data_IF_076314907588
#
_entry.id   IF_076314907588
#
_cell.length_a   1.000
_cell.length_b   1.000
_cell.length_c   1.000
_cell.angle_alpha   90.00
_cell.angle_beta   90.00
_cell.angle_gamma   90.00
#
_symmetry.space_group_name_H-M   'P 1'
#
loop_
_entity.id
_entity.type
_entity.pdbx_description
1 polymer ?
#
# COMPACT_ATOMS: atom_id res chain seq x y z
N UNK A 1 7.11 -22.15 -8.26
CA UNK A 1 7.27 -20.60 -8.22
C UNK A 1 5.71 -20.26 -7.88
N UNK A 2 5.32 -19.58 -6.90
CA UNK A 2 4.52 -18.88 -6.27
C UNK A 2 3.99 -17.99 -6.89
N UNK A 3 3.70 -16.88 -8.18
CA UNK A 3 3.46 -15.64 -8.21
C UNK A 3 2.91 -14.72 -7.17
N UNK A 4 3.11 -13.76 -6.88
CA UNK A 4 2.44 -12.81 -6.23
C UNK A 4 0.90 -12.56 -6.47
N UNK A 5 0.22 -13.64 -7.34
CA UNK A 5 -0.75 -13.65 -7.82
C UNK A 5 -1.92 -13.74 -6.65
N UNK A 6 -2.64 -12.81 -6.27
CA UNK A 6 -3.32 -13.16 -5.12
C UNK A 6 -4.82 -12.35 -6.17
N UNK A 7 -5.28 -13.84 -6.45
CA UNK A 7 -6.83 -13.84 -7.33
C UNK A 7 -7.83 -13.28 -7.17
N UNK A 8 -7.98 -12.23 -6.40
CA UNK A 8 -8.90 -11.60 -6.35
C UNK A 8 -8.54 -9.94 -6.08
N UNK A 9 -7.33 -9.64 -6.57
CA UNK A 9 -6.71 -8.31 -7.13
C UNK A 9 -7.37 -7.80 -8.48
N UNK A 10 -8.22 -7.80 -8.85
CA UNK A 10 -8.42 -6.85 -10.13
C UNK A 10 -7.85 -5.36 -9.99
N UNK A 11 -7.02 -4.71 -11.27
CA UNK A 11 -6.43 -3.59 -11.29
C UNK A 11 -5.22 -3.21 -10.71
N UNK A 12 -4.93 -4.27 -9.98
CA UNK A 12 -3.34 -3.63 -9.27
C UNK A 12 -2.48 -2.67 -9.63
N UNK A 13 -2.25 -2.12 -8.72
CA UNK A 13 -1.15 -1.25 -9.20
C UNK A 13 0.03 -1.19 -8.01
N UNK A 14 0.80 -2.07 -8.31
CA UNK A 14 2.18 -2.15 -7.40
C UNK A 14 3.15 -0.68 -7.82
N UNK A 15 3.78 -0.91 -6.44
CA UNK A 15 5.00 -0.09 -5.76
C UNK A 15 5.93 -0.04 -5.26
N UNK A 16 7.44 -0.28 -5.34
CA UNK A 16 8.76 -1.00 -4.52
C UNK A 16 9.35 0.32 -3.71
N UNK A 17 9.53 -0.06 -2.72
CA UNK A 17 10.37 0.29 -1.65
C UNK A 17 11.03 -0.48 -0.36
N UNK A 18 12.19 -0.32 -0.16
CA UNK A 18 12.26 -0.18 1.43
C UNK A 18 11.28 1.00 2.06
N UNK A 19 10.09 0.68 2.87
CA UNK A 19 9.40 1.38 3.82
C UNK A 19 9.83 1.44 5.02
N UNK A 20 10.82 0.57 6.25
CA UNK A 20 10.52 0.22 7.14
C UNK A 20 12.14 0.32 7.36
N UNK A 21 13.02 0.15 6.42
CA UNK A 21 14.50 0.85 6.68
C UNK A 21 15.35 -0.48 6.62
N UNK A 22 14.89 -1.77 6.76
CA UNK A 22 15.17 -2.89 7.45
C UNK A 22 16.47 -3.46 6.43
N UNK A 23 15.91 -3.47 5.00
CA UNK A 23 17.00 -3.60 3.56
C UNK A 23 16.13 -4.66 3.31
N UNK A 24 15.02 -4.90 3.45
CA UNK A 24 14.13 -5.72 2.92
C UNK A 24 13.09 -5.24 1.91
N UNK A 25 12.52 -5.32 0.43
CA UNK A 25 11.71 -4.57 0.03
C UNK A 25 9.98 -4.60 0.20
N UNK A 26 9.42 -3.92 0.26
CA UNK A 26 7.84 -3.78 0.14
C UNK A 26 7.44 -3.49 -1.26
N UNK A 27 6.79 -4.97 -1.56
CA UNK A 27 5.87 -4.15 -2.25
C UNK A 27 4.91 -3.86 -1.91
N UNK A 28 3.53 -2.89 -2.06
CA UNK A 28 3.18 -2.26 -2.06
C UNK A 28 1.74 -2.33 -3.20
N UNK A 29 0.49 -3.18 -3.33
CA UNK A 29 -0.19 -3.26 -4.01
C UNK A 29 -1.83 -2.76 -3.80
N UNK A 30 -2.25 -1.78 -4.72
CA UNK A 30 -3.42 -1.31 -4.30
C UNK A 30 -4.22 -2.43 -4.93
N UNK A 31 -5.86 -2.30 -4.50
CA UNK A 31 -6.38 -3.30 -4.70
C UNK A 31 -8.23 -2.52 -5.67
N UNK A 32 -9.10 -2.59 -6.39
CA UNK A 32 -10.38 -2.62 -6.64
C UNK A 32 -11.05 -1.76 -5.81
N UNK A 33 -10.74 -2.58 -4.70
CA UNK A 33 -11.61 -2.60 -3.39
C UNK A 33 -11.14 -1.03 -2.51
N UNK A 34 -10.21 -0.82 -2.92
CA UNK A 34 -9.90 1.05 -2.05
C UNK A 34 -8.81 0.20 -1.08
N UNK A 35 -8.50 -1.03 -1.03
CA UNK A 35 -7.32 -1.20 -0.15
C UNK A 35 -5.98 -1.53 -0.42
N UNK A 36 -4.51 -0.99 0.71
CA UNK A 36 -3.39 -0.91 0.09
C UNK A 36 -2.83 -2.58 0.65
N UNK A 37 -2.17 -3.46 0.43
CA UNK A 37 -1.52 -4.83 0.51
C UNK A 37 0.11 -3.97 0.77
N UNK A 38 0.56 -4.64 1.81
CA UNK A 38 1.81 -4.83 1.51
C UNK A 38 2.89 -6.35 1.58
N UNK A 39 3.69 -6.35 1.08
CA UNK A 39 4.38 -7.71 0.53
C UNK A 39 5.35 -7.22 0.87
N UNK A 40 6.07 -7.84 1.76
CA UNK A 40 7.59 -7.61 2.63
C UNK A 40 8.14 -8.85 2.07
N UNK A 41 9.90 -8.98 1.21
CA UNK A 41 10.47 -9.78 1.02
C UNK A 41 11.17 -10.48 2.23
N UNK A 42 10.67 -11.72 1.93
CA UNK A 42 11.25 -12.94 3.28
C UNK A 42 13.01 -12.76 3.80
N UNK A 43 13.55 -12.42 2.11
CA UNK A 43 14.67 -12.41 2.52
C UNK A 43 15.56 -11.28 1.33
N UNK A 44 16.45 -10.51 1.46
CA UNK A 44 17.25 -9.67 0.50
C UNK A 44 18.04 -10.16 -0.75
N UNK A 45 18.47 -11.39 -0.66
CA UNK A 45 19.06 -12.75 -1.01
C UNK A 45 18.96 -13.91 -1.08
N UNK A 46 19.26 -14.62 -2.16
CA UNK A 46 19.40 -16.28 -2.16
C UNK A 46 17.84 -17.03 -3.08
N UNK A 47 17.75 -18.32 -2.26
CA UNK A 47 16.30 -18.36 -2.89
C UNK A 47 14.92 -18.04 -2.30
N UNK A 48 15.05 -17.25 -1.05
CA UNK A 48 13.97 -16.62 -0.64
C UNK A 48 13.61 -14.80 -1.51
N UNK A 49 14.67 -15.05 -1.64
CA UNK A 49 14.37 -12.85 -2.64
C UNK A 49 13.51 -13.09 -3.10
N UNK A 50 12.45 -13.87 -3.46
CA UNK A 50 11.38 -13.78 -4.56
C UNK A 50 10.15 -14.03 -3.80
N UNK A 51 10.29 -14.84 -2.18
CA UNK A 51 9.13 -15.10 -1.06
C UNK A 51 8.99 -13.54 -0.70
N UNK A 52 7.25 -13.49 -0.28
CA UNK A 52 6.93 -12.38 0.35
C UNK A 52 5.62 -12.65 1.26
N UNK A 53 5.83 -11.74 2.49
CA UNK A 53 4.99 -12.11 3.83
C UNK A 53 3.82 -10.72 3.22
N UNK A 54 2.71 -11.11 3.23
CA UNK A 54 1.43 -10.12 3.25
C UNK A 54 0.75 -9.59 4.14
N UNK A 55 0.72 -8.84 4.15
CA UNK A 55 -0.42 -8.15 5.43
C UNK A 55 -1.14 -6.97 4.53
N UNK A 56 -2.10 -6.44 5.49
CA UNK A 56 -3.20 -5.41 5.10
C UNK A 56 -1.88 -3.89 5.83
N UNK A 57 -1.76 -3.44 4.50
CA UNK A 57 -1.63 -1.52 4.98
C UNK A 57 -2.38 -0.90 5.66
N UNK A 58 -3.43 -0.62 4.10
CA UNK A 58 -4.46 0.39 4.29
C UNK A 58 -6.03 -0.59 3.98
N UNK A 59 -6.79 -0.19 5.22
CA UNK A 59 -8.24 -0.39 4.63
C UNK A 59 -8.77 0.38 3.42
N UNK A 60 -10.28 0.03 3.25
CA UNK A 60 -10.52 1.29 2.33
C UNK A 60 -11.26 1.93 3.65
N UNK A 61 -10.97 3.67 3.65
CA UNK A 61 -11.41 4.35 4.36
C UNK A 61 -12.77 4.67 3.95
N UNK A 62 -13.45 4.25 3.04
CA UNK A 62 -14.68 4.93 2.38
C UNK A 62 -15.91 3.59 3.11
N UNK A 63 -15.31 2.72 3.64
CA UNK A 63 -15.90 1.20 4.42
C UNK A 63 -15.93 0.35 3.81
N UNK A 64 -16.79 -0.76 3.88
CA UNK A 64 -17.23 -2.06 3.28
C UNK A 64 -17.17 -1.85 1.22
N UNK A 65 -16.08 -1.58 0.72
CA UNK A 65 -16.08 -1.83 -0.91
C UNK A 65 -16.55 -3.45 -1.05
N UNK A 66 -16.86 -4.15 -1.53
CA UNK A 66 -16.90 -5.58 -2.46
C UNK A 66 -16.39 -5.47 -4.22
N UNK A 67 -15.71 -6.14 -4.60
CA UNK A 67 -15.29 -6.22 -6.12
C UNK A 67 -16.45 -6.10 -6.90
N UNK A 68 -17.66 -6.98 -6.47
CA UNK A 68 -18.71 -6.65 -7.20
C UNK A 68 -19.72 -5.49 -7.04
N UNK A 69 -19.21 -4.63 -6.12
CA UNK A 69 -19.90 -3.19 -5.43
C UNK A 69 -18.53 -2.38 -5.03
N UNK A 70 -18.27 -1.99 -5.60
CA UNK A 70 -17.00 -0.93 -5.51
C UNK A 70 -17.61 0.59 -5.26
N UNK A 71 -17.13 1.25 -4.00
CA UNK A 71 -18.00 2.58 -3.49
C UNK A 71 -16.74 3.67 -3.97
N UNK A 72 -17.23 4.92 -4.15
CA UNK A 72 -16.82 5.54 -4.06
C UNK A 72 -15.10 5.79 -3.47
N UNK A 73 -14.22 6.00 -4.07
CA UNK A 73 -12.90 5.88 -3.68
C UNK A 73 -12.28 4.47 -3.72
N UNK A 74 -13.16 3.74 -4.11
CA UNK A 74 -12.63 2.39 -4.79
C UNK A 74 -11.25 2.76 -6.11
N UNK A 75 -10.46 1.84 -6.24
CA UNK A 75 -9.24 1.54 -7.28
C UNK A 75 -8.03 2.08 -6.58
N UNK A 76 -7.17 1.49 -5.24
CA UNK A 76 -6.39 2.33 -4.72
C UNK A 76 -4.95 2.10 -5.73
N UNK A 77 -4.34 3.48 -5.96
CA UNK A 77 -3.04 3.69 -6.53
C UNK A 77 -2.02 4.20 -5.55
N UNK A 78 -1.12 3.47 -5.09
CA UNK A 78 -0.58 3.96 -3.88
C UNK A 78 0.65 4.65 -4.74
N UNK A 79 1.08 6.07 -3.99
CA UNK A 79 2.67 6.21 -4.17
C UNK A 79 3.20 6.58 -3.81
N UNK A 80 4.57 6.77 -3.34
CA UNK A 80 5.73 7.07 -2.27
C UNK A 80 6.40 7.82 -2.86
N UNK A 81 6.86 9.24 -1.53
CA UNK A 81 7.75 10.04 -1.44
C UNK A 81 8.02 10.48 -0.40
N UNK A 82 9.00 11.30 -0.42
CA UNK A 82 8.77 12.07 0.90
C UNK A 82 8.78 13.44 0.72
N UNK A 83 7.12 13.88 0.77
CA UNK A 83 6.98 14.82 0.39
C UNK A 83 7.70 16.07 0.71
N UNK A 84 7.24 16.33 2.45
CA UNK A 84 7.74 17.20 3.14
C UNK A 84 9.75 17.58 3.42
N UNK A 85 10.21 16.74 2.71
CA UNK A 85 11.61 16.41 2.55
C UNK A 85 12.00 16.82 4.30
N UNK A 86 10.75 15.93 5.24
CA UNK A 86 11.52 15.94 6.50
C UNK A 86 12.21 14.12 7.21
N UNK A 87 12.75 13.31 6.10
CA UNK A 87 12.78 12.10 6.54
C UNK A 87 11.58 11.06 6.52
N UNK A 88 10.51 11.49 6.87
CA UNK A 88 9.11 10.49 7.09
C UNK A 88 8.69 10.44 5.48
N UNK A 89 8.54 8.89 5.05
CA UNK A 89 7.79 8.63 3.54
C UNK A 89 6.49 8.78 3.81
N UNK A 90 5.80 9.32 2.82
CA UNK A 90 4.04 9.50 2.46
C UNK A 90 4.08 8.37 1.59
N UNK A 91 2.41 7.75 2.05
CA UNK A 91 2.24 7.20 0.98
C UNK A 91 1.05 7.76 0.31
N UNK A 92 0.68 8.05 -0.97
CA UNK A 92 -0.48 8.83 -1.21
C UNK A 92 -0.79 7.95 -1.99
N UNK A 93 -2.19 7.55 -1.83
CA UNK A 93 -3.37 6.82 -2.43
C UNK A 93 -4.08 7.64 -3.06
N UNK A 94 -4.11 7.56 -4.70
CA UNK A 94 -5.29 7.80 -5.26
C UNK A 94 -6.18 6.45 -5.31
N UNK A 95 -7.74 7.50 -5.65
CA UNK A 95 -8.67 6.25 -6.12
C UNK A 95 -9.16 6.73 -7.52
N UNK A 96 -10.24 6.14 -8.26
CA UNK A 96 -11.08 6.55 -9.65
C UNK A 96 -11.89 7.32 -9.29
N UNK A 97 -12.27 8.33 -8.04
CA UNK A 97 -12.78 9.63 -8.01
C UNK A 97 -12.42 10.69 -7.97
N UNK A 98 -10.99 10.53 -7.86
CA UNK A 98 -9.82 11.71 -8.28
C UNK A 98 -9.33 11.89 -7.28
N UNK A 99 -10.75 11.30 -5.72
CA UNK A 99 -9.23 11.61 -4.40
C UNK A 99 -7.97 11.11 -4.12
N UNK A 100 -7.24 11.71 -3.43
CA UNK A 100 -5.88 11.08 -3.00
C UNK A 100 -5.95 11.56 -1.45
N UNK A 101 -5.52 10.50 -0.72
CA UNK A 101 -5.25 10.01 1.02
C UNK A 101 -3.60 10.25 0.92
N UNK A 102 -3.61 10.84 1.56
CA UNK A 102 -2.00 11.00 2.03
C UNK A 102 -1.55 10.63 3.25
N UNK A 103 -0.72 9.33 3.86
CA UNK A 103 -0.37 8.58 5.18
C UNK A 103 0.95 8.88 5.24
N UNK A 104 0.91 9.31 6.33
CA UNK A 104 2.59 10.30 6.66
C UNK A 104 3.09 8.89 7.28
N UNK A 105 4.48 8.41 7.67
CA UNK A 105 4.74 7.83 8.37
C UNK A 105 4.87 8.46 10.61
N UNK A 106 4.82 8.04 11.10
CA UNK A 106 4.37 8.74 11.84
C UNK A 106 6.02 8.76 12.79
N UNK A 107 7.39 7.87 12.71
CA UNK A 107 8.43 7.67 12.49
C UNK A 107 9.27 7.29 11.35
N UNK A 108 10.32 7.86 11.41
CA UNK A 108 11.23 7.59 10.20
C UNK A 108 11.30 5.43 10.37
N UNK A 109 11.23 5.28 8.73
CA UNK A 109 11.32 3.41 9.04
C UNK A 109 10.19 2.92 9.55
N UNK A 110 8.84 3.55 9.98
CA UNK A 110 7.72 2.88 10.47
C UNK A 110 6.82 2.40 9.47
N UNK A 111 6.39 1.26 10.32
CA UNK A 111 4.67 0.67 9.58
C UNK A 111 3.48 1.40 9.92
N UNK A 112 3.54 2.60 10.69
CA UNK A 112 2.55 3.33 11.36
C UNK A 112 2.71 4.27 10.66
N UNK A 113 1.79 4.95 10.15
CA UNK A 113 1.08 5.99 9.55
C UNK A 113 -0.19 7.16 10.46
N UNK A 114 0.24 8.24 10.13
CA UNK A 114 -1.29 8.95 10.72
C UNK A 114 -2.53 8.91 9.84
N UNK A 115 -3.93 8.42 10.82
CA UNK A 115 -4.58 8.91 9.64
C UNK A 115 -5.03 9.69 8.69
N UNK A 116 -5.41 9.12 7.58
CA UNK A 116 -5.85 10.13 6.37
C UNK A 116 -7.13 10.90 7.37
N UNK A 117 -6.94 12.60 7.09
CA UNK A 117 -8.21 13.38 7.58
C UNK A 117 -8.98 12.54 7.16
N UNK A 118 -10.13 12.15 7.73
CA UNK A 118 -11.90 11.78 8.32
C UNK A 118 -12.61 13.04 6.85
N UNK A 119 -12.81 12.79 6.04
CA UNK A 119 -13.67 13.06 5.14
C UNK A 119 -15.04 13.56 5.68
N UNK A 120 -15.25 14.76 6.01
CA UNK A 120 -16.65 15.04 6.37
C UNK A 120 -17.77 15.13 5.36
#
# INVERSE_FOLDING_TARGET
MGDVNNANTKYAKPTLTDLDGNGLLELLVGEEIGRVLRYEQVAATGTDALRFNRTLLFANPYGTATASAPTNGSYARPAMTDLASNGLLDVLVGSNDGTILRYEQMAASSLTFNNPPSQM
#
